data_IF_574468452272
#
_entry.id   IF_574468452272
#
_cell.length_a   1.000
_cell.length_b   1.000
_cell.length_c   1.000
_cell.angle_alpha   90.00
_cell.angle_beta   90.00
_cell.angle_gamma   90.00
#
_symmetry.space_group_name_H-M   'P 1'
#
loop_
_entity.id
_entity.type
_entity.pdbx_description
1 polymer ?
#
# COMPACT_ATOMS: atom_id res chain seq x y z
N UNK A 1 -23.25 15.02 -17.77
CA UNK A 1 -22.16 15.04 -18.06
C UNK A 1 -21.90 13.73 -18.80
N UNK A 2 -21.15 14.66 -20.35
CA UNK A 2 -20.29 13.36 -20.83
C UNK A 2 -19.38 13.18 -20.18
N UNK A 3 -18.59 12.09 -20.87
CA UNK A 3 -17.25 11.35 -20.09
C UNK A 3 -16.19 12.12 -20.47
N UNK A 4 -14.84 12.06 -20.02
CA UNK A 4 -13.75 12.86 -19.71
C UNK A 4 -12.93 12.02 -21.05
N UNK A 5 -11.79 12.25 -21.34
CA UNK A 5 -11.03 11.49 -22.59
C UNK A 5 -10.85 10.18 -22.01
N UNK A 6 -9.97 10.33 -20.67
CA UNK A 6 -9.64 9.20 -20.12
C UNK A 6 -10.79 8.24 -19.72
N UNK A 7 -11.74 8.57 -19.36
CA UNK A 7 -12.75 7.55 -18.96
C UNK A 7 -13.44 7.03 -20.47
N UNK A 8 -13.28 7.73 -21.63
CA UNK A 8 -13.77 7.27 -22.56
C UNK A 8 -12.57 6.41 -23.39
N UNK A 9 -11.32 6.72 -23.04
CA UNK A 9 -9.90 5.68 -23.59
C UNK A 9 -9.85 4.27 -22.89
N UNK A 10 -9.96 4.69 -21.08
CA UNK A 10 -10.49 3.27 -20.41
C UNK A 10 -11.36 2.46 -20.52
N UNK A 11 -12.59 3.22 -21.04
CA UNK A 11 -13.53 2.59 -21.03
C UNK A 11 -13.39 1.56 -22.63
N UNK A 12 -12.95 2.07 -23.40
CA UNK A 12 -12.92 1.54 -24.74
C UNK A 12 -11.57 0.31 -24.65
N UNK A 13 -10.68 0.22 -23.89
CA UNK A 13 -9.36 -0.27 -23.40
C UNK A 13 -10.24 -2.03 -22.88
N UNK A 14 -11.23 -1.46 -22.03
CA UNK A 14 -12.48 -2.62 -20.86
C UNK A 14 -12.84 -3.31 -21.76
N UNK A 15 -13.59 -2.51 -22.89
CA UNK A 15 -14.62 -2.91 -24.28
C UNK A 15 -14.00 -3.87 -24.80
N UNK A 16 -12.66 -3.69 -25.40
CA UNK A 16 -11.90 -4.47 -25.89
C UNK A 16 -11.41 -6.13 -25.58
N UNK A 17 -11.22 -5.82 -24.23
CA UNK A 17 -10.61 -6.70 -22.99
C UNK A 17 -11.68 -7.84 -23.05
N UNK A 18 -13.20 -7.32 -22.75
CA UNK A 18 -14.08 -8.07 -22.57
C UNK A 18 -14.20 -9.44 -23.67
N UNK A 19 -14.27 -8.93 -25.27
CA UNK A 19 -14.11 -9.81 -26.24
C UNK A 19 -13.62 -11.06 -26.14
N UNK A 20 -12.48 -11.05 -25.14
CA UNK A 20 -11.35 -12.13 -25.11
C UNK A 20 -12.18 -13.27 -24.18
N UNK A 21 -12.95 -12.96 -23.30
CA UNK A 21 -14.10 -13.58 -22.60
C UNK A 21 -13.57 -14.52 -21.43
N UNK A 22 -11.82 -14.01 -21.39
CA UNK A 22 -10.88 -14.13 -19.97
C UNK A 22 -11.38 -13.72 -18.55
N UNK A 23 -11.22 -14.56 -17.64
CA UNK A 23 -11.87 -14.32 -16.42
C UNK A 23 -10.06 -13.74 -16.04
N UNK A 24 -8.77 -13.81 -16.46
CA UNK A 24 -7.57 -13.34 -15.95
C UNK A 24 -7.00 -12.39 -16.67
N UNK A 25 -7.64 -11.79 -17.77
CA UNK A 25 -7.63 -10.52 -18.57
C UNK A 25 -8.02 -9.56 -17.82
N UNK A 26 -7.52 -8.73 -17.53
CA UNK A 26 -8.36 -7.26 -17.14
C UNK A 26 -7.56 -5.94 -17.15
N UNK A 27 -7.88 -5.09 -17.52
CA UNK A 27 -7.11 -3.61 -17.73
C UNK A 27 -6.64 -3.04 -16.27
N UNK A 28 -5.62 -2.66 -15.97
CA UNK A 28 -5.47 -2.04 -14.40
C UNK A 28 -5.34 -0.34 -14.94
N UNK A 29 -5.82 0.76 -14.07
CA UNK A 29 -5.94 1.85 -14.73
C UNK A 29 -4.50 2.19 -13.91
N UNK A 30 -3.79 3.33 -14.73
CA UNK A 30 -2.37 3.72 -14.49
C UNK A 30 -2.23 4.24 -12.91
N UNK A 31 -3.09 4.96 -12.31
CA UNK A 31 -2.68 5.30 -10.77
C UNK A 31 -2.68 4.37 -10.04
N UNK A 32 -3.11 2.84 -10.38
CA UNK A 32 -3.01 1.62 -9.69
C UNK A 32 -1.80 0.97 -9.40
N UNK A 33 -2.01 0.62 -11.31
CA UNK A 33 -0.75 0.16 -11.70
C UNK A 33 0.81 1.07 -12.21
N UNK A 34 0.66 1.77 -11.80
CA UNK A 34 2.16 2.52 -10.93
C UNK A 34 2.75 2.34 -9.77
N UNK A 35 1.65 2.51 -8.83
CA UNK A 35 1.41 2.17 -7.55
C UNK A 35 2.37 0.42 -7.10
N UNK A 36 1.71 -0.47 -8.38
CA UNK A 36 1.61 -1.80 -8.21
C UNK A 36 3.02 -2.07 -8.85
N UNK A 37 3.84 -1.99 -10.12
CA UNK A 37 4.61 -1.76 -10.85
C UNK A 37 5.90 -1.17 -9.61
N UNK A 38 6.12 -0.32 -9.32
CA UNK A 38 6.81 0.25 -8.49
C UNK A 38 7.54 -0.54 -7.21
N UNK A 39 6.23 -1.17 -6.50
CA UNK A 39 6.25 -1.96 -5.52
C UNK A 39 6.85 -3.70 -6.09
N UNK A 40 6.77 -4.00 -7.64
CA UNK A 40 6.65 -5.00 -8.49
C UNK A 40 8.48 -4.86 -8.96
N UNK A 41 8.70 -4.00 -8.94
CA UNK A 41 9.95 -3.43 -9.11
C UNK A 41 11.45 -3.27 -8.23
N UNK A 42 10.59 -3.04 -6.60
CA UNK A 42 11.51 -3.00 -5.68
C UNK A 42 11.75 -1.70 -5.73
N UNK A 43 11.11 -0.64 -5.72
CA UNK A 43 11.16 0.96 -5.78
C UNK A 43 10.76 1.49 -4.53
N UNK A 44 9.47 0.61 -4.43
CA UNK A 44 8.69 1.08 -3.24
C UNK A 44 8.41 -0.11 -2.29
N UNK A 45 9.00 0.14 -1.13
CA UNK A 45 8.91 -0.91 -0.35
C UNK A 45 8.51 -0.66 1.31
N UNK A 46 7.83 -1.69 2.31
CA UNK A 46 7.68 -1.14 3.64
C UNK A 46 9.33 -1.03 4.33
N UNK A 47 9.19 -0.72 5.61
CA UNK A 47 10.16 -0.74 6.56
C UNK A 47 9.94 -2.08 7.49
N UNK A 48 9.17 -3.27 6.77
CA UNK A 48 9.25 -4.72 7.28
C UNK A 48 8.81 -4.58 8.41
N UNK A 49 7.99 -4.01 8.72
CA UNK A 49 6.77 -4.54 9.71
C UNK A 49 5.55 -5.24 9.38
N UNK A 50 4.50 -5.96 10.39
CA UNK A 50 3.43 -5.91 10.21
C UNK A 50 3.11 -5.15 11.30
N UNK A 51 1.86 -4.71 10.73
CA UNK A 51 1.02 -3.27 11.71
C UNK A 51 -0.28 -4.24 11.93
N UNK A 52 -0.43 -4.25 13.43
CA UNK A 52 -2.15 -4.75 13.82
C UNK A 52 -2.50 -3.75 14.65
N UNK A 53 -3.98 -3.62 14.57
CA UNK A 53 -4.78 -2.56 15.74
C UNK A 53 -5.12 -3.71 17.12
N UNK A 54 -4.46 -3.43 18.42
CA UNK A 54 -5.04 -3.94 19.56
C UNK A 54 -6.58 -3.69 20.06
N UNK A 55 -6.65 -4.10 21.00
CA UNK A 55 -8.47 -4.31 21.57
C UNK A 55 -8.43 -2.86 21.98
N UNK A 56 -7.56 -2.08 22.28
CA UNK A 56 -7.79 -0.46 23.06
C UNK A 56 -7.28 0.72 21.63
N UNK A 57 -7.61 -0.13 20.29
CA UNK A 57 -6.96 1.08 19.00
C UNK A 57 -6.04 1.01 18.86
N UNK A 58 -5.06 0.77 19.47
CA UNK A 58 -3.78 0.77 19.43
C UNK A 58 -3.12 0.26 17.89
N UNK A 59 -1.84 0.88 17.32
CA UNK A 59 -1.15 -0.02 16.33
C UNK A 59 0.20 -0.64 16.98
N UNK A 60 0.19 -1.71 17.00
CA UNK A 60 1.39 -2.43 17.16
C UNK A 60 1.74 -3.41 16.27
N UNK A 61 3.39 -2.91 16.24
CA UNK A 61 4.41 -3.63 15.77
C UNK A 61 4.58 -5.09 15.81
N UNK A 62 4.95 -6.00 14.67
CA UNK A 62 5.62 -7.26 14.47
C UNK A 62 6.64 -6.76 13.52
N UNK A 63 7.86 -6.91 13.57
CA UNK A 63 8.90 -6.55 12.68
C UNK A 63 8.85 -8.24 12.11
N UNK A 64 9.12 -8.05 10.78
CA UNK A 64 9.52 -9.44 9.85
C UNK A 64 11.61 -10.04 10.38
N UNK A 65 11.11 -10.92 10.28
CA UNK A 65 12.90 -11.13 11.01
C UNK A 65 13.42 -10.72 10.26
N UNK A 66 15.18 -10.54 10.51
CA UNK A 66 15.90 -9.78 9.99
C UNK A 66 15.63 -8.80 9.01
N UNK A 67 14.43 -8.26 9.12
CA UNK A 67 13.97 -7.08 8.42
C UNK A 67 14.91 -5.87 8.49
N UNK A 68 14.22 -4.35 8.15
CA UNK A 68 14.94 -3.54 7.95
C UNK A 68 14.39 -2.86 9.57
N UNK A 69 13.21 -3.15 10.57
CA UNK A 69 12.71 -3.19 11.34
C UNK A 69 13.17 -3.18 12.40
N UNK A 70 13.26 -4.61 12.69
CA UNK A 70 13.96 -5.64 13.50
C UNK A 70 15.78 -5.08 13.46
N UNK A 71 16.60 -4.54 12.71
CA UNK A 71 17.76 -4.38 12.46
C UNK A 71 17.37 -3.21 13.44
N UNK A 72 17.01 -2.49 13.37
CA UNK A 72 16.88 -0.96 13.87
C UNK A 72 16.29 -1.06 15.05
N UNK A 73 15.50 -2.73 15.63
CA UNK A 73 15.62 -2.55 17.06
C UNK A 73 14.03 -2.94 17.56
N UNK A 74 12.81 -2.35 16.54
CA UNK A 74 11.99 -2.61 17.07
C UNK A 74 11.35 -4.18 17.71
N UNK A 75 10.31 -4.44 18.21
CA UNK A 75 10.16 -5.57 19.19
C UNK A 75 8.28 -5.78 18.29
N UNK A 76 8.21 -6.79 18.70
CA UNK A 76 6.67 -7.58 18.78
C UNK A 76 6.16 -6.77 19.68
N UNK A 77 5.02 -6.64 19.54
CA UNK A 77 4.07 -5.67 20.28
C UNK A 77 4.58 -4.20 20.46
N UNK A 78 5.13 -3.62 20.21
CA UNK A 78 5.56 -2.01 20.53
C UNK A 78 4.52 -1.04 20.31
N UNK A 79 3.95 -0.11 20.14
CA UNK A 79 3.36 0.86 19.91
C UNK A 79 3.94 1.97 18.60
N UNK A 80 3.00 1.87 17.53
CA UNK A 80 3.11 3.08 16.79
C UNK A 80 2.66 4.21 17.53
N UNK A 81 3.46 5.69 17.85
CA UNK A 81 2.85 6.64 18.20
C UNK A 81 3.26 7.86 17.09
N UNK A 82 4.17 8.03 16.27
CA UNK A 82 4.55 8.60 15.40
C UNK A 82 5.13 8.03 13.84
N UNK A 83 4.54 8.49 12.86
CA UNK A 83 5.38 8.38 11.46
C UNK A 83 5.98 9.51 10.82
N UNK A 84 7.47 9.67 11.02
CA UNK A 84 7.34 10.71 10.57
C UNK A 84 7.17 12.20 11.48
N UNK A 85 6.50 13.07 10.88
CA UNK A 85 5.31 14.28 11.60
C UNK A 85 4.84 14.19 11.83
N UNK A 86 3.61 13.04 11.66
CA UNK A 86 2.16 12.24 12.04
C UNK A 86 1.90 11.42 13.16
N UNK A 87 1.42 12.01 13.77
CA UNK A 87 0.87 11.54 15.23
C UNK A 87 0.05 10.55 14.76
N UNK A 88 0.01 9.35 15.11
CA UNK A 88 -0.70 8.16 15.10
C UNK A 88 -2.06 8.20 15.76
N UNK A 89 -3.43 8.89 15.37
CA UNK A 89 -4.28 8.80 15.99
C UNK A 89 -5.01 7.50 16.12
N UNK A 90 -5.55 6.89 17.11
CA UNK A 90 -6.45 5.85 17.67
C UNK A 90 -7.62 5.77 16.56
N UNK A 91 -8.14 6.57 15.92
CA UNK A 91 -9.31 6.87 14.73
C UNK A 91 -8.40 6.54 13.46
N UNK A 92 -7.51 6.70 12.96
CA UNK A 92 -6.81 6.63 11.95
C UNK A 92 -6.65 5.52 11.40
N UNK A 93 -7.32 5.23 9.88
CA UNK A 93 -7.83 4.10 9.51
C UNK A 93 -6.39 3.25 9.08
N UNK A 94 -6.69 1.55 9.04
CA UNK A 94 -5.44 1.03 8.98
C UNK A 94 -4.94 0.75 7.28
N UNK A 95 -5.61 1.01 6.42
CA UNK A 95 -4.81 1.40 5.08
C UNK A 95 -3.67 2.74 4.97
N UNK A 96 -4.41 3.77 5.79
CA UNK A 96 -3.62 5.12 6.04
C UNK A 96 -2.28 4.86 6.59
N UNK A 97 -2.58 4.12 7.86
CA UNK A 97 -0.76 3.80 8.37
C UNK A 97 0.22 2.99 7.52
N UNK A 98 -0.02 1.72 6.93
CA UNK A 98 0.39 1.12 5.97
C UNK A 98 0.65 1.86 4.46
N UNK A 99 -0.04 2.60 4.15
CA UNK A 99 0.82 4.13 3.22
C UNK A 99 1.56 4.77 3.84
N UNK A 100 1.78 5.28 5.47
CA UNK A 100 2.67 5.95 6.01
C UNK A 100 4.22 4.96 6.38
N UNK A 101 3.88 4.00 6.04
CA UNK A 101 4.81 2.97 6.19
C UNK A 101 5.90 2.62 5.21
N UNK A 102 5.19 3.27 3.90
CA UNK A 102 5.78 2.89 2.53
C UNK A 102 6.76 3.93 2.22
N UNK A 103 7.32 3.51 1.50
CA UNK A 103 8.33 4.69 0.84
C UNK A 103 9.07 4.31 -0.14
N UNK A 104 10.16 4.97 -0.72
CA UNK A 104 11.08 4.47 -1.64
C UNK A 104 11.85 3.84 -1.16
N UNK A 105 12.43 2.59 -1.88
CA UNK A 105 13.85 1.79 -1.34
C UNK A 105 14.64 2.79 -1.71
N UNK A 106 15.61 3.15 -0.93
CA UNK A 106 16.86 4.05 -1.26
C UNK A 106 17.91 2.92 -0.54
N UNK A 107 18.62 2.49 -1.44
CA UNK A 107 19.90 1.28 -1.71
C UNK A 107 20.95 2.03 -0.67
#
# INVERSE_FOLDING_TARGET
PLPDATQLEYGAIRGMLATLNDRLTYFIEPPVAASESNVLAGQYGGIGVQVRRDEAGRFRLYPFRDGPAARAGVRDGDILLKVNDQEVALDLRQDAVDQLLRGEVKE
#
